data_IF_828084117654
#
_entry.id   IF_828084117654
#
_cell.length_a   1.000
_cell.length_b   1.000
_cell.length_c   1.000
_cell.angle_alpha   90.00
_cell.angle_beta   90.00
_cell.angle_gamma   90.00
#
_symmetry.space_group_name_H-M   'P 1'
#
loop_
_entity.id
_entity.type
_entity.pdbx_description
1 polymer ?
#
# COMPACT_ATOMS: atom_id res chain seq x y z
N UNK A 1 -35.23 -94.31 27.47
CA UNK A 1 -36.20 -93.41 28.62
C UNK A 1 -34.78 -92.42 28.47
N UNK A 2 -35.08 -91.51 27.81
CA UNK A 2 -36.10 -89.76 28.59
C UNK A 2 -34.78 -89.35 29.25
N UNK A 3 -34.26 -88.15 29.42
CA UNK A 3 -34.35 -86.95 28.81
C UNK A 3 -33.33 -85.59 29.33
N UNK A 4 -33.03 -84.95 28.13
CA UNK A 4 -32.94 -83.69 28.10
C UNK A 4 -32.06 -83.05 29.08
N UNK A 5 -30.95 -82.17 28.76
CA UNK A 5 -30.27 -81.00 29.26
C UNK A 5 -31.27 -80.07 28.70
N UNK A 6 -31.68 -79.55 29.96
CA UNK A 6 -32.10 -77.91 29.74
C UNK A 6 -30.88 -76.81 29.16
N UNK A 7 -31.10 -76.11 27.82
CA UNK A 7 -30.45 -74.48 28.40
C UNK A 7 -31.26 -73.35 28.72
N UNK A 8 -31.19 -72.40 29.23
CA UNK A 8 -31.80 -70.96 29.69
C UNK A 8 -32.11 -70.48 28.12
N UNK A 9 -33.50 -70.05 28.37
CA UNK A 9 -34.01 -69.77 27.70
C UNK A 9 -33.92 -68.27 27.37
N UNK A 10 -33.36 -67.77 26.21
CA UNK A 10 -32.77 -66.29 25.89
C UNK A 10 -34.63 -65.88 25.02
N UNK A 11 -35.60 -65.54 26.24
CA UNK A 11 -36.65 -64.66 25.22
C UNK A 11 -36.47 -63.75 24.75
N UNK A 12 -36.45 -63.22 23.47
CA UNK A 12 -36.50 -61.79 22.52
C UNK A 12 -37.79 -61.71 22.70
N UNK A 13 -37.90 -60.01 23.14
CA UNK A 13 -38.41 -59.01 23.29
C UNK A 13 -39.45 -58.38 21.69
N UNK A 14 -39.66 -58.80 20.62
CA UNK A 14 -39.79 -58.15 19.72
C UNK A 14 -40.37 -56.80 19.75
N UNK A 15 -39.65 -56.03 19.17
CA UNK A 15 -40.07 -54.39 19.39
C UNK A 15 -40.49 -54.15 18.11
N UNK A 16 -42.00 -54.12 18.08
CA UNK A 16 -43.24 -53.63 17.17
C UNK A 16 -42.82 -52.08 17.14
N UNK A 17 -41.96 -51.59 16.45
CA UNK A 17 -41.40 -50.35 15.78
C UNK A 17 -42.80 -49.98 14.49
N UNK A 18 -43.93 -49.32 15.74
CA UNK A 18 -45.25 -48.64 14.91
C UNK A 18 -44.23 -46.69 15.15
N UNK A 19 -44.39 -46.12 13.50
CA UNK A 19 -44.02 -44.67 13.97
C UNK A 19 -45.35 -44.19 13.79
N UNK A 20 -45.61 -43.14 14.55
CA UNK A 20 -46.63 -42.24 14.43
C UNK A 20 -46.35 -40.96 13.17
N UNK A 21 -46.79 -40.71 11.96
CA UNK A 21 -46.89 -39.77 10.92
C UNK A 21 -47.28 -38.54 11.66
N UNK A 22 -45.80 -38.03 11.67
CA UNK A 22 -45.67 -36.47 11.71
C UNK A 22 -46.32 -36.08 10.84
N UNK A 23 -47.43 -35.45 10.67
CA UNK A 23 -48.21 -34.37 10.01
C UNK A 23 -47.19 -33.20 9.73
N UNK A 24 -46.46 -32.71 9.16
CA UNK A 24 -45.64 -31.33 8.81
C UNK A 24 -46.58 -30.49 7.88
N UNK A 25 -47.45 -29.84 8.51
CA UNK A 25 -47.71 -28.37 8.03
C UNK A 25 -46.75 -27.68 7.66
N UNK A 26 -46.32 -26.91 6.57
CA UNK A 26 -45.09 -25.91 6.46
C UNK A 26 -46.19 -24.70 6.75
N UNK A 27 -45.63 -24.02 7.59
CA UNK A 27 -46.04 -22.24 7.53
C UNK A 27 -44.57 -21.85 6.81
N UNK A 28 -45.63 -21.46 5.60
CA UNK A 28 -44.07 -20.87 4.55
C UNK A 28 -43.46 -19.42 5.21
N UNK A 29 -42.52 -18.62 5.12
CA UNK A 29 -41.74 -17.68 5.46
C UNK A 29 -42.62 -16.24 5.38
N UNK A 30 -42.77 -15.83 6.41
CA UNK A 30 -43.36 -14.00 6.47
C UNK A 30 -42.43 -13.26 6.98
N UNK A 31 -41.83 -13.22 5.91
CA UNK A 31 -40.46 -11.72 6.58
C UNK A 31 -40.95 -10.86 5.50
N UNK A 32 -41.84 -10.01 6.80
CA UNK A 32 -42.13 -8.37 6.66
C UNK A 32 -40.98 -7.60 6.50
N UNK A 33 -40.56 -6.76 5.50
CA UNK A 33 -39.41 -6.10 5.63
C UNK A 33 -40.06 -4.88 6.44
N UNK A 34 -39.38 -4.68 7.39
CA UNK A 34 -39.47 -2.98 8.30
C UNK A 34 -38.37 -2.04 7.47
N UNK A 35 -39.37 -0.79 6.66
CA UNK A 35 -38.28 0.20 6.14
C UNK A 35 -38.21 0.68 7.23
N UNK A 36 -36.63 1.03 6.74
CA UNK A 36 -35.81 2.01 7.85
C UNK A 36 -36.04 3.38 7.33
N UNK A 37 -36.84 3.97 8.25
CA UNK A 37 -36.92 5.73 7.61
C UNK A 37 -35.62 5.96 8.33
N UNK A 38 -34.56 6.67 7.77
CA UNK A 38 -33.34 7.79 8.02
C UNK A 38 -33.95 8.98 7.55
N UNK A 39 -34.39 10.04 8.54
CA UNK A 39 -33.88 11.44 8.02
C UNK A 39 -32.51 11.54 7.94
N UNK A 40 -32.15 12.33 6.87
CA UNK A 40 -30.70 12.54 7.36
C UNK A 40 -30.47 14.16 7.76
N UNK A 41 -29.85 14.58 8.65
CA UNK A 41 -29.30 15.76 9.73
C UNK A 41 -28.15 15.94 8.33
N UNK A 42 -28.48 17.24 7.47
CA UNK A 42 -27.79 17.54 6.47
C UNK A 42 -26.21 18.27 6.81
N UNK A 43 -25.71 18.08 5.89
CA UNK A 43 -24.16 18.46 6.40
C UNK A 43 -23.94 20.32 6.48
N UNK A 44 -23.42 20.54 7.98
CA UNK A 44 -23.18 21.63 8.28
C UNK A 44 -21.61 22.05 8.14
N UNK A 45 -21.71 22.83 6.86
CA UNK A 45 -20.65 23.57 6.32
C UNK A 45 -19.57 24.36 6.71
N UNK A 46 -18.50 24.21 7.17
CA UNK A 46 -17.18 25.02 7.59
C UNK A 46 -16.04 24.57 7.26
N UNK A 47 -15.53 25.01 6.32
CA UNK A 47 -14.24 24.87 5.58
C UNK A 47 -13.26 25.42 6.47
N UNK A 48 -12.14 25.54 7.29
CA UNK A 48 -10.74 26.40 7.76
C UNK A 48 -10.07 26.00 6.19
N UNK A 49 -10.12 27.00 5.28
CA UNK A 49 -9.03 27.17 4.54
C UNK A 49 -7.78 26.88 4.76
N UNK A 50 -6.97 26.21 4.23
CA UNK A 50 -5.35 26.33 4.86
C UNK A 50 -4.49 27.00 4.36
N UNK A 51 -3.38 27.73 5.32
CA UNK A 51 -3.01 28.67 4.93
C UNK A 51 -1.56 27.81 5.08
N UNK A 52 -1.05 27.51 3.82
CA UNK A 52 0.05 27.12 4.04
C UNK A 52 1.05 28.04 3.69
N UNK A 53 1.93 28.49 4.56
CA UNK A 53 3.23 29.52 4.34
C UNK A 53 4.53 28.38 4.11
N UNK A 54 5.25 28.58 3.26
CA UNK A 54 6.24 27.71 2.66
C UNK A 54 7.40 27.84 3.42
N UNK A 55 8.12 26.70 4.35
CA UNK A 55 9.50 26.63 4.90
C UNK A 55 10.76 26.96 4.03
N UNK A 56 10.81 28.18 3.41
CA UNK A 56 11.85 28.87 3.14
C UNK A 56 13.19 29.65 4.26
N UNK A 57 13.93 29.34 4.45
CA UNK A 57 14.74 30.19 5.38
C UNK A 57 14.76 30.54 6.42
N UNK A 58 15.23 29.41 7.08
CA UNK A 58 15.50 29.74 8.73
C UNK A 58 16.71 28.87 8.54
N UNK A 59 18.01 29.55 7.89
CA UNK A 59 19.23 29.29 8.68
C UNK A 59 20.33 30.69 8.86
N UNK A 60 21.30 30.66 9.69
CA UNK A 60 21.80 32.45 9.92
C UNK A 60 20.88 33.51 10.27
N UNK A 61 20.87 33.59 11.59
CA UNK A 61 22.22 33.59 12.37
C UNK A 61 22.05 33.38 14.12
N UNK A 62 22.05 32.84 14.77
CA UNK A 62 22.27 32.80 16.46
C UNK A 62 23.78 33.61 16.63
N UNK A 63 23.55 34.91 17.44
CA UNK A 63 24.03 35.11 18.82
C UNK A 63 23.79 36.83 18.84
N UNK A 64 23.87 36.94 20.38
CA UNK A 64 22.62 38.02 21.08
C UNK A 64 23.51 39.74 20.83
N UNK A 65 22.78 40.87 21.47
CA UNK A 65 23.46 42.15 21.30
C UNK A 65 23.84 41.62 22.68
N UNK A 66 25.00 42.82 23.16
CA UNK A 66 25.56 43.86 24.09
C UNK A 66 25.41 45.18 23.32
N UNK A 67 24.41 46.05 23.78
CA UNK A 67 24.60 47.12 23.76
C UNK A 67 25.12 48.08 25.21
N UNK A 68 26.11 49.22 24.82
CA UNK A 68 26.19 50.26 25.54
C UNK A 68 26.59 51.34 24.83
N UNK A 69 26.41 52.94 25.56
CA UNK A 69 25.93 53.78 24.63
C UNK A 69 27.64 55.16 25.22
N UNK A 70 27.36 55.62 24.25
CA UNK A 70 28.65 56.57 24.41
C UNK A 70 28.32 58.06 23.30
N UNK A 71 28.49 59.12 23.75
CA UNK A 71 27.85 59.97 22.94
C UNK A 71 29.06 60.81 21.61
N UNK A 72 28.60 61.09 20.39
CA UNK A 72 28.99 62.18 19.72
C UNK A 72 29.52 63.50 20.35
N UNK A 73 30.57 64.22 19.58
CA UNK A 73 30.77 64.71 18.36
C UNK A 73 32.16 65.33 18.16
N UNK A 74 32.75 65.85 17.25
CA UNK A 74 32.99 66.73 16.50
C UNK A 74 33.98 66.86 15.17
N UNK A 75 33.65 67.98 14.41
CA UNK A 75 34.85 68.51 13.52
C UNK A 75 35.21 67.92 12.18
N UNK A 76 34.51 68.48 11.26
CA UNK A 76 35.56 69.14 9.96
C UNK A 76 36.05 68.38 9.25
N UNK A 77 35.69 68.82 8.00
CA UNK A 77 36.63 68.08 6.59
C UNK A 77 37.68 68.91 6.08
N UNK A 78 38.41 68.09 5.66
CA UNK A 78 39.98 68.03 5.13
C UNK A 78 39.62 67.98 4.02
N UNK A 79 40.23 69.34 2.85
CA UNK A 79 40.22 69.52 1.70
C UNK A 79 41.39 68.03 0.89
N UNK A 80 41.77 68.15 -0.38
CA UNK A 80 42.53 67.02 -1.28
C UNK A 80 42.32 66.26 -1.35
N UNK A 81 41.40 65.23 -2.60
CA UNK A 81 41.92 65.56 -3.69
C UNK A 81 41.29 64.15 -4.56
N UNK A 82 41.04 65.27 -5.83
CA UNK A 82 40.11 64.38 -6.59
C UNK A 82 40.57 63.11 -7.11
N UNK A 83 39.45 61.83 -7.82
CA UNK A 83 40.04 60.70 -8.45
C UNK A 83 38.69 60.46 -9.24
N UNK A 84 38.64 60.54 -10.80
CA UNK A 84 37.07 60.56 -11.31
C UNK A 84 36.85 59.01 -11.29
N UNK A 85 35.16 59.23 -11.54
CA UNK A 85 34.52 58.25 -11.56
C UNK A 85 34.79 57.33 -12.50
N UNK A 86 35.62 55.88 -12.41
CA UNK A 86 35.57 54.93 -13.65
C UNK A 86 34.29 54.22 -13.58
N UNK A 87 33.49 54.50 -15.17
CA UNK A 87 32.96 53.88 -15.45
C UNK A 87 33.37 52.54 -15.84
N UNK A 88 32.62 51.22 -15.20
CA UNK A 88 32.81 49.86 -15.38
C UNK A 88 31.58 49.51 -15.85
N UNK A 89 32.44 48.80 -17.33
CA UNK A 89 31.99 48.28 -18.14
C UNK A 89 31.27 47.24 -18.05
N UNK A 90 29.77 47.14 -17.94
CA UNK A 90 29.12 46.15 -17.21
C UNK A 90 29.13 44.77 -17.48
N UNK A 91 29.23 43.76 -16.81
CA UNK A 91 29.65 42.72 -16.52
C UNK A 91 28.75 41.90 -18.27
N UNK A 92 29.20 41.15 -19.45
CA UNK A 92 28.21 40.87 -20.45
C UNK A 92 27.38 39.56 -19.27
N UNK A 93 25.80 39.50 -20.00
CA UNK A 93 24.87 38.00 -19.66
C UNK A 93 25.84 36.66 -19.58
N UNK A 94 25.80 36.41 -18.40
CA UNK A 94 26.18 34.84 -18.67
C UNK A 94 24.65 34.15 -19.18
N UNK A 95 25.37 33.75 -20.59
CA UNK A 95 24.34 33.01 -21.60
C UNK A 95 24.24 31.41 -21.05
N UNK A 96 22.65 30.95 -20.31
CA UNK A 96 22.68 29.67 -19.92
C UNK A 96 22.82 28.89 -20.28
N UNK A 97 23.52 27.68 -20.13
CA UNK A 97 23.79 26.77 -21.37
C UNK A 97 22.24 25.91 -22.05
N UNK A 98 21.98 25.46 -23.33
CA UNK A 98 21.10 25.56 -24.08
C UNK A 98 20.66 24.21 -23.13
N UNK A 99 18.76 24.19 -22.23
CA UNK A 99 18.33 23.13 -22.17
C UNK A 99 19.00 21.89 -22.44
N UNK A 100 19.03 20.84 -21.86
CA UNK A 100 19.80 19.56 -22.12
C UNK A 100 18.11 18.80 -22.91
N UNK A 101 18.13 18.05 -23.62
CA UNK A 101 16.91 17.94 -24.36
C UNK A 101 16.03 16.24 -23.40
N UNK A 102 14.66 17.22 -23.12
CA UNK A 102 13.97 16.63 -22.40
C UNK A 102 14.29 15.36 -22.65
N UNK A 103 14.24 14.22 -21.71
CA UNK A 103 13.96 12.78 -21.86
C UNK A 103 12.93 12.25 -22.23
N UNK A 104 12.80 11.49 -23.35
CA UNK A 104 11.07 11.07 -23.36
C UNK A 104 10.09 10.63 -21.86
N UNK A 105 9.28 10.64 -21.99
CA UNK A 105 8.16 10.35 -20.64
C UNK A 105 8.27 8.27 -20.71
N UNK A 106 9.18 7.89 -19.61
CA UNK A 106 9.19 6.70 -19.34
C UNK A 106 8.03 6.36 -18.43
N UNK A 107 7.53 4.79 -18.53
CA UNK A 107 6.83 4.44 -17.79
C UNK A 107 7.17 4.37 -16.27
N UNK A 108 6.04 4.51 -15.28
CA UNK A 108 6.82 3.96 -13.79
C UNK A 108 6.98 3.04 -13.27
N UNK A 109 6.04 1.92 -13.92
CA UNK A 109 6.35 0.74 -13.89
C UNK A 109 7.63 -0.45 -13.89
N UNK A 110 7.85 -0.68 -12.82
CA UNK A 110 9.30 -1.26 -12.12
C UNK A 110 10.04 -2.36 -13.41
N UNK A 111 9.02 -3.03 -13.97
CA UNK A 111 9.90 -3.66 -15.55
C UNK A 111 10.03 -2.84 -16.65
N UNK A 112 9.90 -1.36 -16.54
CA UNK A 112 10.56 -0.50 -17.29
C UNK A 112 11.61 0.38 -17.11
N UNK A 113 11.66 0.27 -15.62
CA UNK A 113 12.98 1.00 -14.99
C UNK A 113 14.37 0.00 -14.89
N UNK A 114 15.44 0.61 -14.54
CA UNK A 114 16.83 0.25 -15.26
C UNK A 114 17.48 0.77 -13.89
N UNK A 115 18.75 0.04 -13.61
CA UNK A 115 19.58 0.72 -12.45
C UNK A 115 19.08 1.06 -11.44
N UNK A 116 19.77 2.36 -10.42
CA UNK A 116 19.47 3.19 -9.37
C UNK A 116 17.99 2.97 -9.13
N UNK A 117 16.91 3.22 -9.98
CA UNK A 117 15.74 3.64 -10.30
C UNK A 117 15.02 2.75 -9.87
N UNK A 118 15.15 1.29 -10.55
CA UNK A 118 14.99 -0.07 -10.23
C UNK A 118 14.99 -0.31 -8.78
N UNK A 119 16.30 -0.18 -8.46
CA UNK A 119 16.66 -0.77 -7.44
C UNK A 119 15.84 0.27 -6.23
N UNK A 120 15.37 1.73 -6.42
CA UNK A 120 14.91 2.58 -5.32
C UNK A 120 13.31 1.63 -5.63
N UNK A 121 13.03 1.38 -6.81
CA UNK A 121 11.73 1.06 -6.95
C UNK A 121 11.88 -0.31 -5.96
N UNK A 122 12.49 -1.08 -5.94
CA UNK A 122 12.24 -2.48 -5.33
C UNK A 122 11.99 -1.90 -3.72
N UNK A 123 13.23 -1.15 -3.38
CA UNK A 123 13.50 -0.72 -1.78
C UNK A 123 12.32 -0.35 -1.18
N UNK A 124 11.40 0.93 -2.18
CA UNK A 124 9.95 0.75 -1.67
C UNK A 124 9.07 0.06 -1.70
N UNK A 125 9.07 -0.62 -2.40
CA UNK A 125 7.87 -1.91 -2.26
C UNK A 125 8.45 -2.87 -1.26
N UNK A 126 9.70 -2.85 -0.95
CA UNK A 126 9.75 -3.96 0.08
C UNK A 126 9.55 -3.46 1.04
N UNK A 127 9.86 -1.84 1.60
CA UNK A 127 9.08 -1.48 2.70
C UNK A 127 7.89 -2.00 2.90
N UNK A 128 7.23 -1.19 2.00
CA UNK A 128 5.41 -1.58 1.84
C UNK A 128 4.77 -3.24 1.74
N UNK A 129 5.61 -3.94 1.37
CA UNK A 129 5.16 -5.66 1.47
C UNK A 129 5.77 -5.81 3.05
N UNK A 130 6.81 -5.11 3.66
CA UNK A 130 7.52 -6.15 4.76
C UNK A 130 6.44 -5.18 5.65
N UNK A 131 6.13 -4.14 5.73
CA UNK A 131 5.68 -3.08 7.00
C UNK A 131 3.88 -2.95 6.69
N UNK A 132 3.35 -3.15 6.08
CA UNK A 132 2.23 -3.15 5.71
C UNK A 132 1.39 -4.33 4.79
N UNK A 133 1.66 -4.31 4.15
CA UNK A 133 0.57 -5.91 3.11
C UNK A 133 0.92 -7.14 4.00
N UNK A 134 1.96 -7.71 4.59
CA UNK A 134 2.07 -8.86 4.86
C UNK A 134 1.83 -9.04 6.25
N UNK A 135 1.70 -7.81 7.38
CA UNK A 135 1.94 -7.93 8.43
C UNK A 135 -0.13 -7.68 8.35
N UNK A 136 -0.60 -7.20 7.46
CA UNK A 136 -2.15 -7.05 7.69
C UNK A 136 -3.20 -7.90 6.66
N UNK A 137 -2.49 -8.01 5.35
CA UNK A 137 -3.46 -8.91 4.66
C UNK A 137 -2.51 -10.62 4.04
N UNK A 138 -1.39 -10.73 4.44
CA UNK A 138 -0.92 -11.90 3.82
C UNK A 138 -1.58 -13.12 4.71
N UNK A 139 -2.19 -13.04 5.86
CA UNK A 139 -2.83 -14.20 6.66
C UNK A 139 -1.42 -14.82 6.71
N UNK A 140 -1.97 -16.28 7.54
CA UNK A 140 -1.23 -17.57 7.67
C UNK A 140 -0.60 -18.03 6.97
N UNK A 141 0.44 -18.67 6.66
CA UNK A 141 1.05 -19.86 5.92
C UNK A 141 0.99 -20.73 5.74
N UNK A 142 0.41 -21.65 4.54
CA UNK A 142 0.29 -23.09 4.25
C UNK A 142 0.28 -23.39 3.16
N UNK A 143 0.44 -25.30 3.23
CA UNK A 143 0.65 -25.38 2.25
C UNK A 143 -0.31 -25.22 0.69
N UNK A 144 -1.49 -24.74 0.98
CA UNK A 144 -2.58 -23.92 -0.09
C UNK A 144 -2.59 -22.70 -0.29
N UNK A 145 -1.84 -21.67 0.24
CA UNK A 145 -1.83 -20.39 0.47
C UNK A 145 -0.21 -19.69 0.88
N UNK A 146 1.12 -20.40 0.09
CA UNK A 146 2.42 -20.13 0.38
C UNK A 146 2.76 -18.75 0.35
N UNK A 147 3.82 -18.22 0.73
CA UNK A 147 4.39 -16.72 0.81
C UNK A 147 5.92 -17.01 0.66
N UNK A 148 6.35 -16.57 0.21
CA UNK A 148 8.28 -16.72 -0.28
C UNK A 148 8.60 -15.80 0.61
N UNK A 149 9.26 -15.58 0.87
CA UNK A 149 10.28 -14.60 2.09
C UNK A 149 11.19 -14.10 1.36
N UNK A 150 11.73 -14.73 0.01
CA UNK A 150 12.26 -13.73 -1.05
C UNK A 150 11.84 -13.81 -2.41
N UNK A 151 10.36 -12.96 -2.23
CA UNK A 151 9.49 -12.70 -3.00
C UNK A 151 9.79 -12.24 -4.34
N UNK A 152 11.05 -11.16 -4.10
CA UNK A 152 11.96 -10.27 -5.16
C UNK A 152 12.98 -10.91 -6.36
N UNK A 153 13.13 -12.36 -5.78
CA UNK A 153 13.60 -13.60 -6.97
C UNK A 153 12.18 -14.17 -7.69
N UNK A 154 11.27 -13.82 -7.52
CA UNK A 154 10.00 -14.32 -8.72
C UNK A 154 9.60 -12.97 -8.98
N UNK A 155 10.11 -12.67 -10.33
CA UNK A 155 9.84 -11.45 -11.44
C UNK A 155 8.04 -11.33 -11.48
N UNK A 156 7.67 -12.14 -11.94
CA UNK A 156 5.95 -12.02 -11.89
C UNK A 156 5.06 -11.85 -10.20
N UNK A 157 6.25 -11.75 -9.47
CA UNK A 157 5.53 -11.56 -8.19
C UNK A 157 6.26 -9.95 -7.58
N UNK A 158 7.28 -9.40 -8.04
CA UNK A 158 7.36 -7.94 -8.26
C UNK A 158 6.63 -7.45 -9.28
N UNK A 159 6.10 -7.83 -10.35
CA UNK A 159 5.61 -7.13 -11.23
C UNK A 159 4.31 -7.32 -10.45
N UNK A 160 3.14 -7.82 -10.08
CA UNK A 160 1.81 -7.98 -9.03
C UNK A 160 1.90 -7.06 -8.51
N UNK A 161 2.80 -7.50 -7.27
CA UNK A 161 3.15 -6.23 -5.81
C UNK A 161 3.06 -5.22 -6.06
N UNK A 162 4.05 -4.33 -7.49
CA UNK A 162 4.23 -3.11 -7.81
C UNK A 162 3.32 -3.03 -7.94
N UNK A 163 2.57 -3.45 -9.12
CA UNK A 163 0.91 -3.17 -9.46
C UNK A 163 0.39 -2.65 -8.51
N UNK A 164 -0.70 -3.55 -7.53
CA UNK A 164 -0.94 -3.80 -6.70
C UNK A 164 -0.38 -2.11 -5.68
N UNK A 165 1.07 -1.99 -5.16
CA UNK A 165 1.30 -1.08 -4.63
C UNK A 165 1.13 0.68 -5.17
N UNK A 166 1.20 0.50 -6.76
CA UNK A 166 0.63 1.59 -7.25
C UNK A 166 -0.89 2.20 -7.22
N UNK A 167 -1.90 0.68 -7.42
CA UNK A 167 -3.14 1.14 -7.28
C UNK A 167 -3.52 1.64 -5.88
N UNK A 168 -2.62 0.94 -4.78
CA UNK A 168 -2.52 1.58 -3.82
C UNK A 168 -2.37 3.39 -3.02
N UNK A 169 -1.19 3.62 -4.15
CA UNK A 169 -0.65 4.68 -3.38
C UNK A 169 -2.06 5.98 -4.30
N UNK A 170 -2.41 5.80 -5.80
CA UNK A 170 -3.49 6.21 -6.01
C UNK A 170 -5.17 6.45 -5.37
N UNK A 171 -5.56 5.45 -4.97
CA UNK A 171 -6.65 4.72 -4.33
C UNK A 171 -6.60 5.04 -2.63
N UNK A 172 -5.66 4.97 -2.04
CA UNK A 172 -5.38 5.38 -0.24
C UNK A 172 -4.17 6.65 -0.51
N UNK A 173 -4.43 7.87 -1.45
CA UNK A 173 -3.60 8.78 -1.56
C UNK A 173 -4.59 9.97 -0.79
N UNK A 174 -3.51 11.09 -0.72
CA UNK A 174 -4.73 12.44 0.13
C UNK A 174 -5.51 12.75 -0.80
N UNK A 175 -5.59 12.62 -2.70
CA UNK A 175 -6.50 12.55 -2.77
C UNK A 175 -7.37 12.20 -3.30
N UNK A 176 -7.46 10.64 -2.74
CA UNK A 176 -8.69 9.77 -3.21
C UNK A 176 -10.10 10.17 -2.84
N UNK A 177 -10.88 9.59 -3.46
CA UNK A 177 -11.98 9.73 -3.00
C UNK A 177 -12.20 9.03 -1.82
N UNK A 178 -13.77 9.29 -1.04
CA UNK A 178 -14.05 8.53 0.44
C UNK A 178 -14.11 7.15 -0.02
N UNK A 179 -14.44 6.40 -1.40
CA UNK A 179 -14.90 4.99 -1.71
C UNK A 179 -13.20 4.14 -2.31
N UNK A 180 -12.28 4.99 -2.34
CA UNK A 180 -11.24 4.78 -2.79
C UNK A 180 -10.37 3.54 -1.90
N UNK A 181 -10.10 3.51 -1.10
CA UNK A 181 -9.44 2.28 0.03
C UNK A 181 -10.66 1.07 -0.16
N UNK A 182 -12.01 1.23 -0.65
CA UNK A 182 -12.91 0.31 -0.61
C UNK A 182 -12.79 -0.39 -2.27
N UNK A 183 -12.19 0.53 -2.92
CA UNK A 183 -12.24 -0.07 -4.29
C UNK A 183 -11.11 -0.42 -4.58
N UNK A 184 -9.99 -0.13 -3.86
CA UNK A 184 -8.63 -1.10 -3.79
C UNK A 184 -8.73 -2.33 -3.39
N UNK A 185 -8.93 -2.28 -2.16
CA UNK A 185 -9.38 -3.82 -1.88
C UNK A 185 -10.40 -4.96 -2.73
N UNK A 186 -11.29 -4.18 -3.25
CA UNK A 186 -12.35 -4.87 -4.44
C UNK A 186 -11.68 -5.12 -5.61
N UNK A 187 -11.21 -4.69 -5.95
CA UNK A 187 -10.24 -4.47 -7.31
C UNK A 187 -9.73 -4.79 -7.42
N UNK A 188 -8.11 -4.85 -6.66
CA UNK A 188 -6.91 -4.85 -6.97
C UNK A 188 -6.32 -5.70 -5.87
N UNK A 189 -6.45 -5.75 -4.38
CA UNK A 189 -5.71 -6.60 -3.17
C UNK A 189 -6.11 -7.95 -3.39
N UNK A 190 -7.97 -8.03 -3.23
CA UNK A 190 -7.63 -9.64 -3.86
C UNK A 190 -7.65 -10.61 -4.90
N UNK A 191 -7.89 -9.78 -5.80
CA UNK A 191 -6.95 -10.54 -7.32
C UNK A 191 -5.85 -11.16 -7.00
N UNK A 192 -4.88 -10.05 -6.35
CA UNK A 192 -3.33 -10.18 -6.50
C UNK A 192 -2.66 -11.15 -5.71
N UNK A 193 -3.20 -10.84 -4.22
CA UNK A 193 -3.40 -11.58 -3.27
C UNK A 193 -3.70 -13.22 -3.81
N UNK A 194 -4.85 -13.37 -4.14
CA UNK A 194 -5.31 -14.73 -4.50
C UNK A 194 -4.43 -15.05 -5.64
N UNK A 195 -3.56 -14.62 -6.28
CA UNK A 195 -3.08 -15.35 -7.45
C UNK A 195 -1.68 -15.53 -6.72
N UNK A 196 -1.07 -14.74 -5.89
CA UNK A 196 0.23 -14.85 -5.32
C UNK A 196 0.10 -16.05 -4.46
N UNK A 197 -0.77 -16.11 -4.12
CA UNK A 197 -1.19 -17.08 -2.58
C UNK A 197 -1.43 -18.53 -3.76
N UNK A 198 -2.02 -18.88 -4.43
CA UNK A 198 -2.60 -19.88 -5.26
C UNK A 198 -1.26 -21.08 -5.11
N UNK A 199 -1.38 -22.04 -4.84
CA UNK A 199 -0.92 -23.05 -4.66
C UNK A 199 0.06 -23.70 -5.89
N UNK A 200 -0.79 -22.89 -6.88
CA UNK A 200 0.14 -23.16 -8.73
C UNK A 200 0.49 -21.98 -9.20
N UNK A 201 0.45 -20.64 -8.33
CA UNK A 201 1.21 -19.59 -8.40
C UNK A 201 2.31 -19.29 -8.09
N UNK A 202 3.10 -18.09 -8.12
CA UNK A 202 4.29 -17.78 -8.22
C UNK A 202 5.10 -18.41 -7.20
N UNK A 203 4.19 -18.22 -6.17
CA UNK A 203 5.07 -18.56 -4.91
C UNK A 203 5.05 -20.45 -4.65
N UNK A 204 4.77 -20.96 -5.62
CA UNK A 204 4.80 -22.53 -5.96
C UNK A 204 5.65 -23.73 -5.75
N UNK A 205 5.82 -23.96 -4.31
CA UNK A 205 7.12 -25.26 -3.83
C UNK A 205 7.97 -24.01 -2.76
N UNK A 206 7.39 -23.14 -2.91
CA UNK A 206 8.32 -21.97 -1.81
C UNK A 206 7.57 -22.36 -0.33
N UNK A 207 7.59 -23.11 1.24
CA UNK A 207 7.77 -23.06 1.76
C UNK A 207 8.18 -21.99 3.04
N UNK A 208 7.88 -22.87 4.66
CA UNK A 208 8.48 -21.58 5.46
C UNK A 208 9.78 -20.96 5.39
N UNK A 209 10.68 -20.56 5.19
CA UNK A 209 11.37 -20.44 5.27
C UNK A 209 12.39 -20.55 3.75
N UNK A 210 11.83 -21.71 2.75
CA UNK A 210 12.21 -21.89 1.91
C UNK A 210 11.96 -21.17 0.21
N UNK A 211 12.66 -21.05 -0.66
CA UNK A 211 12.26 -20.40 -1.51
C UNK A 211 12.81 -21.44 -3.20
N UNK A 212 12.55 -21.43 -4.05
CA UNK A 212 12.61 -22.49 -5.01
C UNK A 212 12.34 -21.83 -6.45
N UNK A 213 13.38 -21.47 -7.36
CA UNK A 213 13.60 -20.59 -8.20
C UNK A 213 12.91 -21.54 -9.03
N UNK A 214 12.14 -20.68 -10.25
CA UNK A 214 11.24 -20.87 -11.38
C UNK A 214 11.76 -20.86 -13.32
N UNK A 215 11.86 -21.50 -13.54
CA UNK A 215 12.41 -21.29 -14.92
C UNK A 215 11.06 -20.73 -15.97
N UNK A 216 11.30 -19.73 -16.62
CA UNK A 216 10.34 -19.27 -17.41
C UNK A 216 10.32 -20.61 -18.71
N UNK A 217 8.76 -20.85 -19.10
CA UNK A 217 9.02 -21.97 -20.67
C UNK A 217 9.54 -21.27 -21.58
N UNK A 218 10.20 -22.23 -22.18
CA UNK A 218 10.81 -22.37 -23.14
C UNK A 218 9.83 -21.73 -24.20
N UNK A 219 10.34 -20.78 -25.19
CA UNK A 219 9.56 -20.22 -26.48
C UNK A 219 10.68 -20.87 -27.66
N UNK A 220 10.09 -20.94 -28.61
CA UNK A 220 11.05 -20.36 -30.05
C UNK A 220 11.38 -19.05 -30.55
N UNK A 221 12.59 -19.01 -31.22
CA UNK A 221 12.26 -17.81 -32.17
C UNK A 221 11.40 -17.73 -32.77
N UNK A 222 10.65 -16.62 -33.05
CA UNK A 222 9.90 -16.18 -34.75
C UNK A 222 10.88 -16.36 -35.49
#
# INVERSE_FOLDING_TARGET
MIEQGHPPQYADPDPRYAAPAQQYADPGPQYADPTPQYAEPGPQYADPAPQYADPGQAYQDLDPPYRDAGPQPDDAVSPYDATPPYDDPGTPPEEEPPAAPEKPPTSPFILYLQGEEHAEALRMLTMWVTHLLVPIYAREVSSTAPWCARWWLHPEAVAQLYGLWMAWQELTGPNAGFCGPANWHRDYLGPVMNTLRDPSGPFAGCKGGSHRAKEPPRTDPY
#
